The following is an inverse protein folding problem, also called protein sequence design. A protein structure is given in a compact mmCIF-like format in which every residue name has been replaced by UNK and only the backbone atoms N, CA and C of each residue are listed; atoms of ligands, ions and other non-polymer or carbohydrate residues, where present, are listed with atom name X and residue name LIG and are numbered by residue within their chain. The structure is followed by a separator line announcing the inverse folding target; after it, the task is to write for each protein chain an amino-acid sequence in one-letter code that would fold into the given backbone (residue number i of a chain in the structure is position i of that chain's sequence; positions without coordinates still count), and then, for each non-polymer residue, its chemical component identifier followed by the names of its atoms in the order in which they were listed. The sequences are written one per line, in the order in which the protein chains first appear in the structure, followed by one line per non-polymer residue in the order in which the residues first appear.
data_IF_281732309200
#
_entry.id   IF_281732309200
#
_cell.length_a   1.000
_cell.length_b   1.000
_cell.length_c   1.000
_cell.angle_alpha   90.00
_cell.angle_beta   90.00
_cell.angle_gamma   90.00
#
_symmetry.space_group_name_H-M   'P 1'
#
loop_
_entity.id
_entity.type
_entity.pdbx_description
1 polymer ?
#
# COMPACT_ATOMS: atom_id res chain seq x y z
N UNK A 1 13.25 -42.61 -56.95
CA UNK A 1 13.75 -41.42 -55.56
C UNK A 1 13.39 -42.13 -54.20
N UNK A 2 14.45 -41.89 -53.45
CA UNK A 2 14.09 -42.31 -52.08
C UNK A 2 15.61 -41.28 -51.40
N UNK A 3 15.16 -40.17 -50.85
CA UNK A 3 15.61 -39.05 -49.72
C UNK A 3 15.80 -39.79 -48.53
N UNK A 4 17.39 -40.27 -48.55
CA UNK A 4 17.83 -40.20 -47.03
C UNK A 4 18.12 -38.93 -46.62
N UNK A 5 17.73 -38.29 -46.10
CA UNK A 5 17.76 -37.43 -45.21
C UNK A 5 19.26 -37.84 -43.71
N UNK A 6 19.99 -36.54 -43.42
CA UNK A 6 21.31 -37.17 -42.76
C UNK A 6 21.10 -36.76 -41.68
N UNK A 7 21.21 -38.11 -40.44
CA UNK A 7 20.48 -38.28 -39.29
C UNK A 7 21.72 -37.85 -38.52
N UNK A 8 22.28 -36.95 -38.90
CA UNK A 8 23.53 -36.30 -37.90
C UNK A 8 23.58 -34.67 -37.05
N UNK A 9 22.38 -34.31 -37.65
CA UNK A 9 22.58 -32.74 -37.25
C UNK A 9 21.55 -32.47 -36.24
N UNK A 10 20.82 -33.50 -35.12
CA UNK A 10 19.84 -33.03 -34.30
C UNK A 10 20.07 -33.75 -32.70
N UNK A 11 21.77 -33.73 -32.67
CA UNK A 11 22.08 -33.78 -31.32
C UNK A 11 22.76 -32.76 -30.66
N UNK A 12 22.68 -31.44 -31.18
CA UNK A 12 23.51 -30.12 -30.59
C UNK A 12 22.13 -29.28 -29.79
N UNK A 13 20.84 -29.98 -29.57
CA UNK A 13 19.94 -29.06 -29.39
C UNK A 13 19.46 -29.18 -27.66
N UNK A 14 20.19 -30.70 -27.52
CA UNK A 14 19.92 -31.01 -25.77
C UNK A 14 21.04 -30.71 -24.80
N UNK A 15 21.43 -29.42 -25.18
CA UNK A 15 22.75 -28.68 -24.03
C UNK A 15 21.98 -27.72 -22.95
N UNK A 16 21.61 -28.61 -21.78
CA UNK A 16 21.06 -27.79 -20.41
C UNK A 16 19.37 -27.37 -20.55
N UNK A 17 18.51 -27.98 -20.31
CA UNK A 17 17.09 -27.84 -19.55
C UNK A 17 17.76 -27.91 -18.34
N UNK A 18 18.86 -26.92 -17.93
CA UNK A 18 18.47 -26.33 -16.51
C UNK A 18 17.54 -24.76 -16.19
N UNK A 19 16.50 -25.04 -16.20
CA UNK A 19 15.93 -23.66 -15.63
C UNK A 19 16.11 -23.65 -14.32
N UNK A 20 16.88 -23.08 -14.07
CA UNK A 20 16.74 -22.29 -12.67
C UNK A 20 15.92 -21.52 -12.20
N UNK A 21 14.99 -22.43 -11.82
CA UNK A 21 14.16 -21.53 -11.08
C UNK A 21 15.24 -20.49 -10.00
N UNK A 22 14.96 -18.51 -11.20
CA UNK A 22 14.94 -17.96 -11.01
C UNK A 22 14.02 -17.69 -9.47
N UNK A 23 13.78 -17.59 -8.75
CA UNK A 23 12.91 -16.87 -7.78
C UNK A 23 12.86 -15.21 -7.80
N UNK A 24 11.99 -15.01 -9.14
CA UNK A 24 12.09 -13.86 -9.47
C UNK A 24 11.15 -12.93 -8.52
N UNK A 25 11.53 -11.92 -8.22
CA UNK A 25 10.93 -10.74 -6.84
C UNK A 25 9.38 -10.36 -7.93
N UNK A 26 8.48 -11.01 -7.08
CA UNK A 26 6.99 -10.55 -7.71
C UNK A 26 7.37 -8.95 -8.29
N UNK A 27 7.07 -8.91 -9.52
CA UNK A 27 6.59 -7.59 -9.82
C UNK A 27 6.05 -6.72 -9.02
N UNK A 28 6.37 -5.23 -8.79
CA UNK A 28 5.20 -4.24 -8.28
C UNK A 28 4.48 -3.55 -9.18
N UNK A 29 2.86 -3.90 -8.55
CA UNK A 29 1.70 -4.11 -9.15
C UNK A 29 1.51 -2.41 -9.42
N UNK A 30 1.47 -1.86 -8.22
CA UNK A 30 1.83 -0.04 -8.03
C UNK A 30 2.22 0.14 -6.93
N UNK A 31 3.02 1.77 -6.93
CA UNK A 31 3.45 2.27 -5.88
C UNK A 31 2.46 3.71 -6.07
N UNK A 32 2.45 4.42 -4.45
CA UNK A 32 2.23 5.63 -4.62
C UNK A 32 2.47 6.42 -3.53
N UNK A 33 2.82 7.03 -3.43
CA UNK A 33 3.34 8.48 -2.46
C UNK A 33 1.48 9.22 -2.38
N UNK A 34 1.09 9.69 -0.51
CA UNK A 34 0.30 9.92 -0.11
C UNK A 34 0.58 11.25 0.89
N UNK A 35 -0.26 12.30 0.94
CA UNK A 35 -0.42 13.43 1.66
C UNK A 35 0.17 14.89 0.93
N UNK A 36 0.72 15.42 1.40
CA UNK A 36 0.84 16.89 1.53
C UNK A 36 2.73 17.14 1.51
N UNK A 37 2.33 18.92 2.23
CA UNK A 37 3.66 19.35 1.91
C UNK A 37 3.95 19.00 3.01
N UNK A 38 4.04 19.01 4.25
CA UNK A 38 4.22 18.55 5.51
C UNK A 38 4.76 17.37 5.62
N UNK A 39 4.89 16.75 7.21
CA UNK A 39 5.50 15.15 7.27
C UNK A 39 3.83 14.86 7.36
N UNK A 40 3.70 13.85 6.47
CA UNK A 40 2.79 12.33 6.91
C UNK A 40 3.61 11.11 7.15
N UNK A 41 2.75 10.31 7.79
CA UNK A 41 3.16 8.78 7.88
C UNK A 41 1.76 8.08 7.74
N UNK A 42 2.04 6.86 7.04
CA UNK A 42 1.11 6.02 6.96
C UNK A 42 1.82 4.43 7.77
N UNK A 43 1.42 4.07 9.58
CA UNK A 43 1.79 3.25 10.41
C UNK A 43 1.09 2.19 10.18
N UNK A 44 -0.15 2.05 9.67
CA UNK A 44 -0.89 0.76 9.22
C UNK A 44 -1.63 0.44 8.20
N UNK A 45 -2.20 -0.72 7.26
CA UNK A 45 -2.77 -0.98 6.39
C UNK A 45 -3.06 -2.03 6.31
N UNK A 46 -4.34 -2.76 5.97
CA UNK A 46 -5.61 -3.43 6.03
C UNK A 46 -5.68 -3.56 4.43
N UNK A 47 -5.52 -5.06 3.81
CA UNK A 47 -6.65 -5.27 2.63
C UNK A 47 -8.14 -5.39 2.76
N UNK A 48 -8.82 -4.80 2.29
CA UNK A 48 -10.54 -4.93 2.28
C UNK A 48 -10.87 -5.62 1.61
N UNK A 49 -11.97 -5.94 1.10
CA UNK A 49 -12.64 -6.71 -0.23
C UNK A 49 -12.29 -5.96 -1.50
N UNK A 50 -12.44 -4.21 -1.65
CA UNK A 50 -12.51 -3.60 -2.22
C UNK A 50 -11.04 -2.41 -2.88
N UNK A 51 -10.57 -2.73 -1.79
CA UNK A 51 -9.25 -2.06 -1.92
C UNK A 51 -8.36 -2.10 -0.37
N UNK A 52 -8.37 -1.10 -0.01
CA UNK A 52 -7.29 -0.66 1.24
C UNK A 52 -7.48 -0.06 2.27
N UNK A 53 -7.30 -0.15 3.55
CA UNK A 53 -7.59 1.34 4.36
C UNK A 53 -6.48 1.21 5.26
N UNK A 54 -6.08 2.39 5.18
CA UNK A 54 -4.60 2.96 5.67
C UNK A 54 -4.88 3.98 6.85
N UNK A 55 -4.02 3.72 7.76
CA UNK A 55 -4.06 4.98 8.72
C UNK A 55 -2.46 5.31 9.42
N UNK A 56 -2.41 6.69 9.76
CA UNK A 56 -1.25 7.18 10.29
C UNK A 56 -1.72 8.50 10.81
N UNK A 57 -0.52 9.65 10.50
CA UNK A 57 -1.42 10.88 10.78
C UNK A 57 -0.69 11.85 9.44
N UNK A 58 -1.39 13.13 9.93
CA UNK A 58 -0.64 14.18 8.53
C UNK A 58 -0.65 15.62 9.55
N UNK A 59 0.39 16.38 8.72
CA UNK A 59 0.28 17.63 9.40
C UNK A 59 0.06 19.32 8.65
N UNK A 60 -1.10 19.11 7.85
CA UNK A 60 -1.70 19.67 6.95
C UNK A 60 -2.80 19.49 5.91
N UNK A 61 -3.54 19.89 6.00
CA UNK A 61 -4.32 20.27 4.71
C UNK A 61 -4.37 20.80 3.62
N UNK A 62 -3.42 19.79 3.00
CA UNK A 62 -3.09 19.80 1.25
C UNK A 62 -2.59 18.69 0.75
N UNK A 63 -2.08 18.77 -0.54
CA UNK A 63 -2.63 17.74 -1.44
C UNK A 63 -3.46 16.77 -1.64
N UNK A 64 -2.86 15.38 -0.66
CA UNK A 64 -4.11 14.39 -0.97
C UNK A 64 -4.88 14.41 0.25
N UNK A 65 -4.58 15.52 1.57
CA UNK A 65 -5.38 15.97 2.83
C UNK A 65 -6.19 17.00 2.68
N UNK A 66 -7.32 16.68 3.43
CA UNK A 66 -8.10 17.60 4.05
C UNK A 66 -8.49 17.78 4.99
N UNK A 67 -8.99 19.15 5.76
CA UNK A 67 -9.98 18.68 7.45
C UNK A 67 -8.86 18.73 8.06
N UNK A 68 -7.56 18.65 8.56
CA UNK A 68 -6.85 18.69 9.75
C UNK A 68 -7.17 20.00 10.33
N UNK A 69 -6.97 19.80 11.42
CA UNK A 69 -7.78 20.23 12.91
C UNK A 69 -7.11 21.35 13.40
N UNK A 70 -5.03 21.42 13.01
CA UNK A 70 -4.36 22.24 13.51
C UNK A 70 -3.12 21.54 13.80
N UNK A 71 -2.81 20.99 15.06
CA UNK A 71 -1.72 19.81 14.89
C UNK A 71 -1.53 18.73 14.26
N UNK A 72 -0.36 17.84 14.42
CA UNK A 72 -0.86 16.53 13.58
C UNK A 72 -2.40 16.00 13.79
N UNK A 73 -3.00 15.73 13.01
CA UNK A 73 -4.12 14.88 13.03
C UNK A 73 -4.32 13.38 12.59
N UNK A 74 -4.92 11.96 13.68
CA UNK A 74 -5.07 11.17 12.86
C UNK A 74 -5.66 10.96 11.20
N UNK A 75 -4.98 10.62 10.28
CA UNK A 75 -5.18 10.03 9.22
C UNK A 75 -5.44 9.07 8.51
N UNK A 76 -6.58 8.81 8.39
CA UNK A 76 -7.64 7.84 7.64
C UNK A 76 -7.85 7.93 6.49
N UNK A 77 -7.67 6.80 5.15
CA UNK A 77 -7.98 7.04 3.90
C UNK A 77 -8.29 6.02 3.31
N UNK A 78 -9.19 5.43 2.34
CA UNK A 78 -9.74 4.11 1.57
C UNK A 78 -9.14 4.27 0.50
N UNK A 79 -8.54 3.46 -0.22
CA UNK A 79 -8.16 3.27 -1.75
C UNK A 79 -8.67 1.99 -2.26
N UNK A 80 -9.11 2.38 -3.56
CA UNK A 80 -9.33 1.02 -4.26
C UNK A 80 -8.27 0.27 -4.13
N UNK A 81 -8.08 -1.49 -5.59
CA UNK A 81 -7.08 -1.75 -5.56
C UNK A 81 -5.95 -1.14 -6.30
N UNK A 82 -6.42 -0.17 -6.93
CA UNK A 82 -4.96 0.43 -7.53
C UNK A 82 -4.37 2.10 -6.87
N UNK A 83 -4.32 2.39 -5.94
CA UNK A 83 -4.18 2.85 -4.59
C UNK A 83 -5.00 4.14 -5.37
N UNK A 84 -5.94 4.63 -5.75
CA UNK A 84 -6.91 5.73 -6.03
C UNK A 84 -7.78 5.79 -4.68
N UNK A 85 -7.62 6.89 -3.78
CA UNK A 85 -7.90 7.46 -2.60
C UNK A 85 -10.11 7.39 -3.11
N UNK A 86 -10.34 6.45 -2.63
CA UNK A 86 -11.88 6.81 -2.48
C UNK A 86 -12.57 7.49 -1.44
N UNK A 87 -12.07 7.83 -0.30
CA UNK A 87 -12.15 8.55 0.86
C UNK A 87 -11.34 9.00 1.84
N UNK A 88 -11.19 9.79 2.53
CA UNK A 88 -9.80 10.45 3.56
C UNK A 88 -10.73 11.20 4.91
N UNK A 89 -10.32 10.90 5.88
CA UNK A 89 -10.61 11.73 7.21
C UNK A 89 -9.36 12.35 7.77
N UNK A 90 -9.27 13.25 8.73
CA UNK A 90 -8.60 13.59 9.77
C UNK A 90 -9.31 13.57 11.12
N UNK A 91 -8.98 12.94 11.82
CA UNK A 91 -9.31 12.90 13.45
C UNK A 91 -8.73 13.57 14.30
N UNK A 92 -8.93 14.30 14.82
CA UNK A 92 -8.14 14.87 15.50
C UNK A 92 -8.61 16.72 16.25
N UNK A 93 -7.77 17.14 16.55
CA UNK A 93 -8.22 18.78 17.55
C UNK A 93 -6.96 19.60 17.15
N UNK A 94 -7.03 20.45 18.11
CA UNK A 94 -5.60 21.59 17.64
C UNK A 94 -4.27 20.83 18.28
N UNK A 95 -4.29 19.91 19.05
CA UNK A 95 -2.89 19.22 18.99
C UNK A 95 -2.63 18.25 18.18
N UNK A 96 -1.54 17.13 18.49
CA UNK A 96 -1.25 15.95 17.75
C UNK A 96 -1.86 14.77 18.03
N UNK A 97 -2.73 14.23 17.14
CA UNK A 97 -3.20 13.03 17.33
C UNK A 97 -2.27 12.09 16.15
N UNK A 98 -2.41 10.95 16.21
CA UNK A 98 -1.90 9.80 15.43
C UNK A 98 -2.57 8.44 15.46
N UNK A 99 -3.00 8.06 14.62
CA UNK A 99 -3.21 6.42 14.84
C UNK A 99 -2.23 6.07 14.28
N UNK A 100 -2.45 4.55 15.56
CA UNK A 100 -1.10 3.33 14.68
C UNK A 100 -1.00 2.54 15.04
N UNK A 101 -2.68 1.90 14.21
CA UNK A 101 -3.17 0.42 13.83
C UNK A 101 -4.46 0.43 13.30
N UNK A 102 -5.01 -0.28 12.30
CA UNK A 102 -6.46 -0.20 11.96
C UNK A 102 -6.42 -1.77 11.42
N UNK A 103 -7.97 -1.94 12.03
CA UNK A 103 -8.25 -3.62 11.75
C UNK A 103 -9.67 -3.41 11.21
N UNK A 104 -10.00 -4.73 10.21
CA UNK A 104 -10.94 -4.99 9.69
C UNK A 104 -12.04 -5.54 10.04
N UNK A 105 -13.49 -5.55 10.24
CA UNK A 105 -14.46 -5.69 11.52
C UNK A 105 -15.19 -6.74 10.62
N UNK A 106 -16.24 -7.47 10.90
CA UNK A 106 -16.73 -8.96 10.29
C UNK A 106 -18.18 -8.35 9.51
N UNK A 107 -18.42 -7.00 10.26
CA UNK A 107 -20.01 -6.27 9.80
C UNK A 107 -19.51 -5.44 8.29
N UNK A 108 -17.97 -4.83 8.41
CA UNK A 108 -17.28 -4.48 7.27
C UNK A 108 -17.23 -2.92 7.51
N UNK A 109 -17.31 -2.49 8.63
CA UNK A 109 -16.44 -1.69 9.62
C UNK A 109 -14.96 -1.30 9.78
N UNK A 110 -14.74 -0.85 10.56
CA UNK A 110 -13.30 -0.60 10.87
C UNK A 110 -12.91 0.16 12.37
N UNK A 111 -11.62 -0.79 12.94
CA UNK A 111 -11.55 -0.10 14.51
C UNK A 111 -9.94 0.02 14.29
N UNK A 112 -9.89 1.51 14.57
CA UNK A 112 -8.60 2.28 14.96
C UNK A 112 -8.38 2.79 16.54
N UNK A 113 -6.96 2.49 16.67
CA UNK A 113 -6.25 2.59 17.96
C UNK A 113 -5.17 3.77 17.65
N UNK A 114 -4.71 4.06 18.65
CA UNK A 114 -3.71 5.46 18.58
C UNK A 114 -3.70 6.44 19.49
N UNK A 115 -2.88 7.55 19.85
CA UNK A 115 -2.77 8.16 20.82
C UNK A 115 -2.71 9.89 20.50
N UNK A 116 -3.08 10.66 21.81
CA UNK A 116 -3.38 11.90 21.39
C UNK A 116 -2.65 12.54 22.37
N UNK A 117 -2.10 13.47 21.84
CA UNK A 117 -1.07 14.51 22.85
C UNK A 117 -1.87 15.57 23.17
N UNK A 118 -1.86 15.59 24.45
CA UNK A 118 -2.55 16.51 25.75
C UNK A 118 -1.30 17.34 26.27
N UNK A 119 -1.00 18.44 25.95
CA UNK A 119 -0.85 19.33 26.70
C UNK A 119 -1.27 19.52 28.02
N UNK A 120 -0.79 19.06 29.30
CA UNK A 120 -1.49 19.83 30.55
C UNK A 120 -0.79 21.07 30.93
N UNK A 121 -1.63 21.59 31.19
CA UNK A 121 -1.74 23.13 31.31
C UNK A 121 -0.59 23.22 32.55
#
# INVERSE_FOLDING_TARGET
MKKILPQMLLFCIFINQLAFAQSTTPPIQWQKAYGGTKNDGVFSIKQTADGYIMTGYTGRSDGDVSGNHGGADGWVFKTDNWGVIQWKKCIGGTKDEVFDAVQTTTDGGFILCGRVVNSLH
#
